data_IF_816569157891
#
_entry.id   IF_816569157891
#
_cell.length_a   1.000
_cell.length_b   1.000
_cell.length_c   1.000
_cell.angle_alpha   90.00
_cell.angle_beta   90.00
_cell.angle_gamma   90.00
#
_symmetry.space_group_name_H-M   'P 1'
#
loop_
_entity.id
_entity.type
_entity.pdbx_description
1 polymer ?
#
# COMPACT_ATOMS: atom_id res chain seq x y z
N UNK A 1 4.84 -11.32 20.36
CA UNK A 1 6.54 -12.26 20.66
C UNK A 1 7.13 -11.89 18.79
N UNK A 2 6.55 -12.59 18.13
CA UNK A 2 7.29 -12.60 16.83
C UNK A 2 6.87 -11.30 16.12
N UNK A 3 5.47 -10.41 15.89
CA UNK A 3 6.07 -9.33 15.68
C UNK A 3 6.18 -8.07 16.15
N UNK A 4 6.74 -8.48 17.88
CA UNK A 4 7.46 -7.45 18.41
C UNK A 4 9.39 -7.21 17.78
N UNK A 5 9.59 -8.30 17.27
CA UNK A 5 11.07 -8.75 16.92
C UNK A 5 11.23 -8.13 15.38
N UNK A 6 9.90 -8.20 14.64
CA UNK A 6 9.72 -7.93 13.08
C UNK A 6 10.06 -5.97 13.27
N UNK A 7 9.09 -5.56 14.13
CA UNK A 7 8.93 -4.46 14.47
C UNK A 7 10.33 -3.48 14.98
N UNK A 8 10.88 -4.28 15.86
CA UNK A 8 12.37 -3.83 16.23
C UNK A 8 13.47 -3.68 15.25
N UNK A 9 12.99 -4.98 14.66
CA UNK A 9 14.11 -4.54 13.10
C UNK A 9 13.95 -3.92 12.13
N UNK A 10 12.34 -3.14 12.34
CA UNK A 10 12.33 -2.66 11.03
C UNK A 10 12.37 -0.92 11.68
N UNK A 11 12.27 -1.15 12.81
CA UNK A 11 12.27 0.43 13.74
C UNK A 11 11.02 0.83 14.15
N UNK A 12 10.30 1.89 14.75
CA UNK A 12 9.76 2.28 14.77
C UNK A 12 9.48 3.60 14.08
N UNK A 13 8.05 4.51 14.15
CA UNK A 13 6.89 3.55 14.06
C UNK A 13 6.80 2.89 13.13
N UNK A 14 5.56 1.60 13.10
CA UNK A 14 5.29 0.32 12.15
C UNK A 14 4.09 0.50 11.88
N UNK A 15 3.51 0.30 10.55
CA UNK A 15 2.29 -0.30 10.40
C UNK A 15 2.01 -1.78 10.36
N UNK A 16 0.94 -2.36 11.31
CA UNK A 16 0.45 -3.55 11.02
C UNK A 16 -0.86 -3.89 10.23
N UNK A 17 -0.98 -4.70 8.88
CA UNK A 17 -2.26 -4.36 8.26
C UNK A 17 -2.48 -5.99 8.01
N UNK A 18 -3.72 -6.10 7.58
CA UNK A 18 -4.58 -7.40 7.48
C UNK A 18 -4.13 -7.46 6.01
N UNK A 19 -3.14 -9.05 6.16
CA UNK A 19 -2.90 -9.63 4.30
C UNK A 19 -3.95 -9.55 3.70
N UNK A 20 -5.53 -9.64 3.34
CA UNK A 20 -6.63 -9.94 2.78
C UNK A 20 -7.49 -8.62 2.71
N UNK A 21 -6.79 -6.94 3.97
CA UNK A 21 -7.45 -6.28 3.81
C UNK A 21 -7.62 -5.58 2.72
N UNK A 22 -8.57 -4.37 2.95
CA UNK A 22 -8.96 -3.10 1.96
C UNK A 22 -9.40 -1.93 2.49
N UNK A 23 -9.92 -0.99 1.92
CA UNK A 23 -10.26 0.13 2.34
C UNK A 23 -9.80 0.78 3.75
N UNK A 24 -8.97 0.37 4.08
CA UNK A 24 -8.20 1.40 4.99
C UNK A 24 -8.64 0.25 6.13
N UNK A 25 -9.09 -0.83 6.14
CA UNK A 25 -9.37 -1.71 7.87
C UNK A 25 -8.73 -2.49 8.19
N UNK A 26 -8.50 -2.70 9.24
CA UNK A 26 -7.62 -3.58 10.12
C UNK A 26 -6.09 -3.11 9.65
N UNK A 27 -6.13 -1.92 9.48
CA UNK A 27 -4.82 -1.00 10.11
C UNK A 27 -4.71 -0.31 11.19
N UNK A 28 -3.46 -0.58 11.63
CA UNK A 28 -2.83 -0.10 12.96
C UNK A 28 -1.50 0.50 13.31
N UNK A 29 -1.40 1.70 13.60
CA UNK A 29 -0.11 2.06 13.75
C UNK A 29 0.09 1.73 15.43
N UNK A 30 2.29 1.79 15.46
CA UNK A 30 2.40 1.31 16.56
C UNK A 30 3.40 2.08 16.78
N UNK A 31 3.79 3.12 17.78
CA UNK A 31 4.81 3.74 17.61
C UNK A 31 5.80 3.12 18.95
N UNK A 32 5.31 1.92 19.82
CA UNK A 32 6.42 1.27 20.46
C UNK A 32 5.82 -0.21 20.54
N UNK A 33 6.64 -0.80 21.16
CA UNK A 33 6.33 -2.54 21.71
C UNK A 33 5.39 -2.38 22.62
N UNK A 34 4.73 -2.16 22.92
CA UNK A 34 3.52 -2.15 24.18
C UNK A 34 2.15 -2.03 22.73
N UNK A 35 2.60 -0.66 22.06
CA UNK A 35 1.36 -0.83 21.14
C UNK A 35 1.23 -1.69 20.00
N UNK A 36 2.27 -2.60 19.65
CA UNK A 36 2.22 -3.73 18.95
C UNK A 36 1.63 -4.61 19.32
N UNK A 37 2.08 -5.42 20.59
CA UNK A 37 1.32 -6.18 21.43
C UNK A 37 -0.39 -6.11 21.57
N UNK A 38 -0.98 -4.67 21.50
CA UNK A 38 -2.15 -4.56 21.55
C UNK A 38 -2.62 -4.52 20.08
N UNK A 39 -1.99 -3.85 19.19
CA UNK A 39 -2.55 -3.59 17.91
C UNK A 39 -2.69 -5.07 17.30
N UNK A 40 -1.19 -5.87 17.35
CA UNK A 40 -1.48 -6.96 16.50
C UNK A 40 -2.95 -7.69 17.05
N UNK A 41 -3.35 -8.29 18.45
CA UNK A 41 -4.77 -8.78 18.63
C UNK A 41 -5.53 -8.00 17.54
N UNK A 42 -6.05 -6.51 17.84
CA UNK A 42 -6.83 -6.04 17.28
C UNK A 42 -6.86 -6.15 15.63
N UNK A 43 -5.99 -5.83 15.15
CA UNK A 43 -5.82 -5.97 14.37
C UNK A 43 -6.10 -7.18 13.03
N UNK A 44 -5.89 -8.85 13.96
CA UNK A 44 -5.77 -9.74 13.91
C UNK A 44 -7.40 -9.91 13.99
N UNK A 45 -8.09 -9.53 15.20
CA UNK A 45 -9.17 -9.92 14.95
C UNK A 45 -10.19 -8.86 14.35
N UNK A 46 -9.94 -7.60 13.86
CA UNK A 46 -10.76 -7.18 12.35
C UNK A 46 -10.43 -8.03 11.10
N UNK A 47 -9.47 -8.25 10.61
CA UNK A 47 -8.99 -8.92 9.65
C UNK A 47 -10.28 -10.10 9.33
N UNK A 48 -10.06 -10.82 10.51
CA UNK A 48 -11.17 -12.46 10.94
C UNK A 48 -12.58 -12.30 10.71
N UNK A 49 -13.05 -10.88 11.38
CA UNK A 49 -14.56 -10.33 11.31
C UNK A 49 -14.93 -9.94 10.26
N UNK A 50 -14.10 -8.93 9.11
CA UNK A 50 -14.36 -8.01 8.08
C UNK A 50 -13.95 -9.41 6.58
N UNK A 51 -12.80 -10.06 6.76
CA UNK A 51 -12.32 -10.77 5.51
C UNK A 51 -12.39 -11.85 6.10
N UNK A 52 -12.63 -12.95 7.20
CA UNK A 52 -12.54 -14.34 6.74
C UNK A 52 -10.90 -15.17 7.43
N UNK A 53 -9.90 -14.18 7.27
CA UNK A 53 -8.50 -14.25 6.94
C UNK A 53 -7.66 -13.51 8.45
N UNK A 54 -7.29 -14.55 9.04
CA UNK A 54 -6.55 -13.65 10.15
C UNK A 54 -4.93 -13.18 10.05
N UNK A 55 -4.50 -13.52 8.67
CA UNK A 55 -3.05 -13.34 8.77
C UNK A 55 -3.05 -11.73 8.85
N UNK A 56 -1.89 -11.38 9.16
CA UNK A 56 -1.56 -9.72 9.14
C UNK A 56 0.31 -9.72 9.11
N UNK A 57 0.70 -8.74 8.74
CA UNK A 57 2.14 -8.44 8.57
C UNK A 57 2.37 -6.84 9.28
N UNK A 58 3.59 -6.57 9.32
CA UNK A 58 4.03 -5.34 9.89
C UNK A 58 5.20 -4.74 8.96
N UNK A 59 4.67 -3.49 8.48
CA UNK A 59 5.41 -3.03 7.32
C UNK A 59 5.87 -1.18 8.43
N UNK A 60 7.06 -0.36 7.42
CA UNK A 60 7.46 0.72 8.12
C UNK A 60 6.49 1.73 7.99
N UNK A 61 6.28 2.18 8.95
CA UNK A 61 4.58 3.52 8.82
C UNK A 61 5.93 4.75 8.19
N UNK A 62 5.82 5.00 7.24
CA UNK A 62 5.93 6.66 6.71
C UNK A 62 4.73 7.29 6.80
N UNK A 63 5.83 8.18 7.95
CA UNK A 63 5.51 10.02 8.26
C UNK A 63 4.68 10.57 7.11
N UNK A 64 3.61 11.26 7.21
CA UNK A 64 3.39 12.21 6.25
C UNK A 64 3.84 11.15 4.50
N UNK A 65 2.92 10.73 4.61
CA UNK A 65 3.25 9.59 3.30
C UNK A 65 2.22 10.45 2.25
N UNK A 66 3.00 10.32 0.64
CA UNK A 66 1.97 10.75 -0.39
C UNK A 66 1.84 9.53 -0.99
N UNK A 67 0.29 9.41 -1.33
CA UNK A 67 -0.22 8.28 -1.96
C UNK A 67 -0.13 8.29 -3.39
N UNK A 68 1.19 7.87 -4.46
CA UNK A 68 0.77 8.08 -5.78
C UNK A 68 0.24 6.79 -6.31
N UNK A 69 -0.44 6.85 -7.29
CA UNK A 69 -0.84 5.39 -7.98
C UNK A 69 -0.98 5.46 -9.43
N UNK A 70 0.14 4.01 -9.97
CA UNK A 70 0.00 4.14 -11.22
C UNK A 70 -0.88 3.13 -12.30
N UNK A 71 -1.74 3.61 -12.69
CA UNK A 71 -2.58 3.02 -13.94
C UNK A 71 -2.21 2.17 -15.14
N UNK A 72 -1.97 1.11 -15.14
CA UNK A 72 -1.07 -0.08 -15.98
C UNK A 72 -2.45 -0.87 -16.60
N UNK A 73 -2.16 -1.23 -18.08
CA UNK A 73 -2.92 -1.72 -19.03
C UNK A 73 -2.36 -2.80 -19.64
N UNK A 74 -2.34 -4.11 -19.05
CA UNK A 74 -1.83 -5.80 -19.80
C UNK A 74 -2.73 -5.73 -20.70
N UNK A 75 -2.16 -6.56 -21.79
CA UNK A 75 -2.95 -7.42 -22.65
C UNK A 75 -2.41 -9.06 -22.58
N UNK A 76 -2.97 -9.89 -23.31
CA UNK A 76 -2.25 -11.82 -22.81
C UNK A 76 -1.50 -11.70 -23.99
N UNK A 77 -0.41 -10.60 -24.61
CA UNK A 77 0.21 -11.22 -25.47
C UNK A 77 1.66 -10.72 -25.04
N UNK A 78 1.54 -10.17 -23.55
CA UNK A 78 2.73 -9.74 -22.77
C UNK A 78 3.46 -7.89 -22.86
N UNK A 79 2.36 -7.26 -23.46
CA UNK A 79 2.44 -5.74 -24.01
C UNK A 79 1.72 -5.57 -22.13
N UNK A 80 2.50 -4.61 -22.16
CA UNK A 80 2.21 -3.41 -20.69
C UNK A 80 2.47 -2.41 -20.90
N UNK A 81 1.79 -1.32 -21.23
CA UNK A 81 1.79 0.41 -21.01
C UNK A 81 1.26 0.89 -19.14
N UNK A 82 1.53 1.75 -18.87
CA UNK A 82 1.35 2.71 -18.03
C UNK A 82 0.49 4.21 -18.67
N UNK A 83 -0.89 4.60 -17.75
CA UNK A 83 -1.80 5.89 -18.45
C UNK A 83 -1.37 6.85 -17.24
N UNK A 84 0.06 7.16 -17.01
CA UNK A 84 0.21 8.09 -15.67
C UNK A 84 -0.31 7.80 -14.64
N UNK A 85 -0.40 8.85 -13.55
CA UNK A 85 -0.18 8.98 -12.07
C UNK A 85 -1.42 9.54 -11.79
N UNK A 86 -2.05 8.94 -10.71
CA UNK A 86 -2.63 9.76 -9.93
C UNK A 86 -2.30 10.15 -8.78
N UNK A 87 -2.71 10.97 -7.97
CA UNK A 87 -2.24 11.66 -6.34
C UNK A 87 -3.46 11.73 -5.85
N UNK A 88 -3.21 10.57 -4.53
CA UNK A 88 -5.07 10.00 -3.95
C UNK A 88 -4.54 10.71 -2.36
N UNK A 89 -3.73 11.35 -2.09
CA UNK A 89 -2.81 11.73 -0.70
C UNK A 89 -4.40 12.43 0.26
N UNK A 90 -4.74 13.04 -0.60
CA UNK A 90 -6.24 13.45 0.05
C UNK A 90 -7.05 12.78 0.68
N UNK A 91 -6.81 12.03 2.08
CA UNK A 91 -7.27 10.90 2.41
C UNK A 91 -7.92 10.99 3.96
N UNK A 92 -9.37 10.58 4.30
CA UNK A 92 -10.06 10.36 5.69
C UNK A 92 -9.85 9.40 6.07
N UNK A 93 -9.15 8.58 6.94
CA UNK A 93 -8.99 7.38 7.73
C UNK A 93 -8.44 6.41 6.92
N UNK A 94 -7.83 7.00 6.23
CA UNK A 94 -7.18 6.11 4.66
C UNK A 94 -7.76 5.55 3.78
N UNK A 95 -9.02 6.51 3.82
CA UNK A 95 -9.74 6.08 2.33
C UNK A 95 -9.56 7.51 1.87
N UNK A 96 -9.66 7.59 0.32
CA UNK A 96 -9.45 8.48 -0.28
C UNK A 96 -10.57 9.05 -0.81
N UNK A 97 -10.47 10.84 -0.81
CA UNK A 97 -11.36 11.68 -0.90
C UNK A 97 -11.54 12.03 -1.70
N UNK A 98 -10.19 12.68 -2.69
CA UNK A 98 -10.34 13.48 -3.24
C UNK A 98 -8.58 12.79 -4.37
N UNK A 99 -9.28 12.84 -5.41
CA UNK A 99 -8.09 12.14 -6.67
C UNK A 99 -8.07 13.43 -7.81
N UNK A 100 -6.62 13.20 -8.16
CA UNK A 100 -6.05 14.87 -9.07
C UNK A 100 -5.37 13.67 -9.98
N UNK A 101 -5.16 13.91 -11.17
CA UNK A 101 -4.41 13.40 -12.36
C UNK A 101 -4.08 14.56 -13.36
N UNK A 102 -2.60 14.90 -13.75
CA UNK A 102 -1.19 14.42 -13.27
C UNK A 102 -1.29 14.64 -11.71
N UNK A 103 -0.25 14.00 -11.12
CA UNK A 103 -0.02 14.46 -9.48
C UNK A 103 1.18 16.23 -10.06
N UNK A 104 0.28 17.02 -9.15
CA UNK A 104 0.69 18.45 -9.58
C UNK A 104 2.86 18.55 -9.17
N UNK A 105 2.68 17.36 -7.95
CA UNK A 105 4.01 17.30 -6.77
C UNK A 105 4.78 16.28 -7.73
N UNK A 106 4.41 15.53 -8.76
CA UNK A 106 5.57 14.87 -9.50
C UNK A 106 6.64 15.48 -10.53
N UNK A 107 8.10 15.69 -10.50
CA UNK A 107 8.46 15.88 -11.65
C UNK A 107 8.61 14.85 -12.68
N UNK A 108 8.95 15.32 -13.84
CA UNK A 108 8.83 14.42 -15.43
C UNK A 108 9.64 13.09 -14.79
N UNK A 109 10.67 13.39 -14.16
CA UNK A 109 11.99 12.36 -13.61
C UNK A 109 11.54 11.44 -12.97
N UNK A 110 10.76 11.36 -11.92
CA UNK A 110 10.04 10.89 -11.09
C UNK A 110 9.15 10.14 -11.40
N UNK A 111 7.89 10.71 -12.37
CA UNK A 111 6.97 9.95 -12.79
C UNK A 111 7.22 8.78 -13.73
N UNK A 112 8.14 9.00 -14.36
CA UNK A 112 9.09 8.07 -15.71
C UNK A 112 9.29 6.93 -14.59
N UNK A 113 10.46 7.18 -13.95
CA UNK A 113 10.34 5.98 -13.19
C UNK A 113 9.69 5.16 -12.18
N UNK A 114 8.64 5.66 -11.66
CA UNK A 114 7.16 5.05 -11.55
C UNK A 114 6.19 4.16 -12.39
N UNK A 115 6.38 5.23 -13.59
CA UNK A 115 5.70 4.49 -14.64
C UNK A 115 6.60 3.03 -15.07
N UNK A 116 7.78 3.08 -14.72
CA UNK A 116 8.39 2.24 -15.74
C UNK A 116 8.47 0.91 -14.63
N UNK A 117 8.72 1.32 -13.12
CA UNK A 117 8.55 0.50 -12.65
C UNK A 117 7.17 -0.20 -12.11
N UNK A 118 5.86 0.33 -12.24
CA UNK A 118 4.88 -0.57 -12.64
C UNK A 118 4.75 -1.03 -13.81
N UNK A 119 5.15 -0.47 -14.71
CA UNK A 119 5.11 -1.78 -15.93
C UNK A 119 6.24 -3.01 -15.78
N UNK A 120 7.10 -2.18 -15.16
CA UNK A 120 7.85 -3.67 -14.84
C UNK A 120 7.03 -5.05 -13.61
N UNK A 121 7.02 -4.29 -12.48
CA UNK A 121 5.78 -5.10 -11.64
C UNK A 121 4.71 -6.14 -12.39
N UNK A 122 4.12 -5.18 -13.06
CA UNK A 122 2.87 -6.03 -14.02
C UNK A 122 3.43 -6.55 -15.14
N UNK A 123 4.53 -6.37 -15.57
CA UNK A 123 5.11 -7.62 -16.82
C UNK A 123 5.93 -9.13 -15.75
N UNK A 124 6.32 -8.92 -14.79
CA UNK A 124 6.92 -9.35 -13.85
C UNK A 124 6.16 -10.73 -13.72
N UNK A 125 4.85 -10.23 -13.61
CA UNK A 125 3.43 -11.38 -13.35
C UNK A 125 2.65 -11.87 -14.32
N UNK A 126 2.88 -10.94 -15.39
CA UNK A 126 2.05 -11.10 -17.01
C UNK A 126 0.62 -10.99 -16.77
N UNK A 127 0.31 -9.63 -16.04
CA UNK A 127 -0.11 -9.25 -15.48
C UNK A 127 -1.04 -8.71 -17.20
N UNK A 128 -2.81 -8.68 -17.11
CA UNK A 128 -3.56 -8.57 -17.96
C UNK A 128 -4.99 -7.92 -17.49
N UNK A 129 -5.27 -6.96 -18.35
CA UNK A 129 -6.56 -6.28 -18.38
C UNK A 129 -6.04 -4.81 -17.73
N UNK A 130 -6.83 -4.20 -16.79
CA UNK A 130 -6.86 -2.73 -15.86
C UNK A 130 -6.28 -3.30 -14.51
N UNK A 131 -5.29 -2.09 -14.30
CA UNK A 131 -4.84 -2.62 -13.14
C UNK A 131 -4.02 -1.25 -12.42
N UNK A 132 -4.17 -1.07 -11.21
CA UNK A 132 -3.41 0.08 -10.39
C UNK A 132 -2.06 -0.73 -9.78
N UNK A 133 -0.85 0.46 -10.04
CA UNK A 133 0.38 -0.23 -8.59
C UNK A 133 0.34 1.54 -7.62
N UNK A 134 0.27 1.34 -6.69
CA UNK A 134 0.15 2.23 -5.69
C UNK A 134 1.64 2.26 -4.55
N UNK A 135 1.95 3.48 -4.63
CA UNK A 135 3.23 3.64 -3.88
C UNK A 135 2.95 4.80 -2.86
N UNK A 136 3.75 4.59 -1.77
CA UNK A 136 3.80 5.14 -0.44
C UNK A 136 5.31 5.94 -0.08
#
# INVERSE_FOLDING_TARGET
KHAVRIADEIGYPVMIKASAGGGGKGMRIAHSKAEVEEGFNLAKAEAKSSFGDDRVFVEKFIVDPRHIEIQVLGDKHGNVIYLGERECSIQRRNQKVIEEAPSPLLDETTRRKMGEQAVALAKAVSYDSAGTVEFV
#
